data_IF_231538293249
#
_entry.id   IF_231538293249
#
_cell.length_a   1.000
_cell.length_b   1.000
_cell.length_c   1.000
_cell.angle_alpha   90.00
_cell.angle_beta   90.00
_cell.angle_gamma   90.00
#
_symmetry.space_group_name_H-M   'P 1'
#
loop_
_entity.id
_entity.type
_entity.pdbx_description
1 polymer ?
#
# COMPACT_ATOMS: atom_id res chain seq x y z
N UNK A 1 15.50 -2.08 -6.50
CA UNK A 1 14.57 -1.65 -6.79
C UNK A 1 14.73 -1.92 -8.49
N UNK A 2 13.46 -1.75 -9.05
CA UNK A 2 12.93 -1.46 -10.40
C UNK A 2 12.29 -0.22 -10.82
N UNK A 3 13.16 0.99 -11.60
CA UNK A 3 13.22 2.25 -11.50
C UNK A 3 11.71 2.21 -12.95
N UNK A 4 11.65 1.76 -13.60
CA UNK A 4 10.62 1.75 -14.16
C UNK A 4 9.59 1.03 -13.90
N UNK A 5 9.75 0.12 -13.28
CA UNK A 5 8.08 -0.21 -12.74
C UNK A 5 8.15 0.33 -12.15
N UNK A 6 8.95 1.12 -11.04
CA UNK A 6 7.93 2.46 -9.83
C UNK A 6 7.77 3.52 -10.38
N UNK A 7 8.19 3.90 -11.30
CA UNK A 7 7.93 5.17 -12.22
C UNK A 7 5.95 4.57 -12.53
N UNK A 8 5.89 3.40 -13.30
CA UNK A 8 4.81 2.87 -14.24
C UNK A 8 3.98 2.76 -12.50
N UNK A 9 4.07 2.69 -11.55
CA UNK A 9 3.11 2.85 -10.16
C UNK A 9 2.81 4.09 -10.01
N UNK A 10 3.86 4.83 -10.09
CA UNK A 10 3.80 6.49 -9.94
C UNK A 10 2.69 7.41 -10.90
N UNK A 11 2.77 6.91 -12.13
CA UNK A 11 1.86 7.68 -12.62
C UNK A 11 0.45 6.74 -12.75
N UNK A 12 0.93 5.79 -12.57
CA UNK A 12 -0.73 4.90 -12.26
C UNK A 12 -1.62 5.58 -11.07
N UNK A 13 -0.85 5.61 -10.38
CA UNK A 13 -1.28 6.53 -8.81
C UNK A 13 -1.80 8.17 -9.34
N UNK A 14 -1.36 8.64 -10.23
CA UNK A 14 -1.94 10.10 -10.26
C UNK A 14 -2.79 9.70 -11.40
N UNK A 15 -2.97 8.87 -12.22
CA UNK A 15 -4.26 8.73 -12.94
C UNK A 15 -5.42 8.15 -12.03
N UNK A 16 -5.16 7.20 -11.01
CA UNK A 16 -6.11 7.01 -10.29
C UNK A 16 -6.63 7.79 -9.83
N UNK A 17 -6.10 9.00 -8.85
CA UNK A 17 -6.66 10.35 -8.29
C UNK A 17 -7.71 10.85 -8.74
N UNK A 18 -7.07 10.86 -9.94
CA UNK A 18 -7.36 12.02 -10.94
C UNK A 18 -8.81 11.36 -11.43
N UNK A 19 -9.15 10.46 -11.99
CA UNK A 19 -10.53 9.54 -12.46
C UNK A 19 -11.26 9.48 -11.30
N UNK A 20 -10.72 9.07 -10.24
CA UNK A 20 -11.55 8.54 -8.84
C UNK A 20 -11.93 10.10 -8.65
N UNK A 21 -11.43 11.16 -8.57
CA UNK A 21 -11.76 12.72 -8.39
C UNK A 21 -11.43 12.68 -6.99
N UNK A 22 -10.94 12.26 -6.33
CA UNK A 22 -10.05 12.12 -5.02
C UNK A 22 -8.93 13.16 -5.15
N UNK A 23 -8.99 13.84 -4.13
CA UNK A 23 -8.23 14.88 -3.58
C UNK A 23 -7.05 14.74 -2.68
N UNK A 24 -5.61 15.32 -2.62
CA UNK A 24 -4.58 14.08 -2.20
C UNK A 24 -3.38 15.72 -2.27
N UNK A 25 -2.71 15.62 -0.76
CA UNK A 25 -1.52 16.38 -0.34
C UNK A 25 -0.35 15.30 -0.51
N UNK A 26 0.77 15.71 -1.41
CA UNK A 26 2.21 15.26 -1.44
C UNK A 26 3.32 15.98 -1.30
N UNK A 27 4.32 15.35 -0.66
CA UNK A 27 5.59 15.58 -0.25
C UNK A 27 6.24 15.22 -0.84
N UNK A 28 7.53 15.95 -1.46
CA UNK A 28 9.27 15.17 -1.87
C UNK A 28 10.11 15.25 -0.44
N UNK A 29 10.71 14.12 -0.20
CA UNK A 29 11.54 14.11 0.81
C UNK A 29 12.30 13.50 0.22
N UNK A 30 13.92 13.34 1.36
CA UNK A 30 14.66 11.87 1.00
C UNK A 30 13.90 10.22 0.69
N UNK A 31 14.66 9.48 0.57
CA UNK A 31 14.04 8.03 0.16
C UNK A 31 13.64 7.98 1.70
N UNK A 32 12.39 7.22 2.20
CA UNK A 32 12.15 6.65 3.32
C UNK A 32 11.89 5.10 2.92
N UNK A 33 13.37 4.56 3.40
CA UNK A 33 13.61 3.25 3.19
C UNK A 33 13.36 2.24 4.56
N UNK A 34 13.05 2.77 5.61
CA UNK A 34 13.01 2.14 6.80
C UNK A 34 11.99 3.27 7.81
N UNK A 35 11.69 2.69 8.94
CA UNK A 35 10.72 2.94 10.09
C UNK A 35 11.21 4.20 10.84
N UNK A 36 12.07 4.31 10.95
CA UNK A 36 12.83 5.27 11.64
C UNK A 36 13.20 6.82 10.39
N UNK A 37 13.71 6.81 9.25
CA UNK A 37 13.15 7.69 8.72
C UNK A 37 12.19 8.12 8.25
N UNK A 38 11.08 7.12 8.32
CA UNK A 38 9.78 7.71 8.23
C UNK A 38 9.46 8.38 9.50
N UNK A 39 9.59 8.01 10.31
CA UNK A 39 9.17 9.07 12.04
C UNK A 39 9.65 10.30 11.68
N UNK A 40 10.91 10.17 11.62
CA UNK A 40 11.99 11.91 11.46
C UNK A 40 11.54 12.71 10.45
N UNK A 41 11.54 12.12 9.06
CA UNK A 41 10.18 12.61 7.94
C UNK A 41 8.97 13.39 8.56
N UNK A 42 7.96 12.63 8.92
CA UNK A 42 7.01 12.81 9.41
C UNK A 42 7.33 13.98 10.62
N UNK A 43 8.10 14.18 11.12
CA UNK A 43 8.09 15.17 12.43
C UNK A 43 8.44 15.87 11.91
N UNK A 44 9.24 16.25 11.09
CA UNK A 44 10.12 17.65 10.38
C UNK A 44 9.14 18.41 9.26
N UNK A 45 7.98 17.03 8.99
CA UNK A 45 7.41 17.59 7.56
C UNK A 45 5.58 18.01 8.31
N UNK A 46 5.78 17.98 10.14
CA UNK A 46 4.15 18.05 10.39
C UNK A 46 3.48 16.98 9.94
N UNK A 47 3.32 15.88 9.33
CA UNK A 47 2.19 14.86 9.11
C UNK A 47 1.80 14.39 10.47
N UNK A 48 0.20 14.45 9.98
CA UNK A 48 -0.55 14.05 10.96
C UNK A 48 -1.79 12.90 10.40
N UNK A 49 -1.33 12.65 9.39
CA UNK A 49 -2.03 11.66 8.55
C UNK A 49 -2.18 10.26 9.03
N UNK A 50 -2.59 9.03 9.32
CA UNK A 50 -1.88 8.07 9.73
C UNK A 50 -1.22 6.79 8.67
N UNK A 51 -0.08 6.50 9.17
CA UNK A 51 0.76 6.07 8.33
C UNK A 51 0.12 4.81 7.67
N UNK A 52 0.31 4.32 6.57
CA UNK A 52 0.48 2.83 6.22
C UNK A 52 1.31 1.93 5.84
N UNK A 53 0.83 0.55 5.72
CA UNK A 53 1.70 0.00 4.79
C UNK A 53 1.13 -1.00 4.16
N UNK A 54 1.73 -1.65 3.37
CA UNK A 54 1.46 -2.82 1.89
C UNK A 54 2.15 -3.39 2.16
N UNK A 55 1.84 -4.91 3.09
CA UNK A 55 2.30 -5.83 3.41
C UNK A 55 2.05 -6.66 1.38
N UNK A 56 3.29 -7.45 0.89
CA UNK A 56 3.30 -8.15 -0.14
C UNK A 56 3.41 -9.62 0.01
N UNK A 57 2.56 -10.32 -0.14
CA UNK A 57 2.96 -11.54 0.16
C UNK A 57 2.46 -12.45 -0.99
N UNK A 58 3.41 -13.74 -1.25
CA UNK A 58 2.92 -14.32 -1.86
C UNK A 58 1.81 -15.97 -0.97
N UNK A 59 0.86 -16.04 -2.46
CA UNK A 59 0.30 -17.31 -1.70
C UNK A 59 0.28 -19.12 -2.23
N UNK A 60 0.01 -19.55 -1.19
CA UNK A 60 0.16 -20.98 -1.30
C UNK A 60 -0.55 -21.55 -2.52
N UNK A 61 0.38 -22.10 -3.52
CA UNK A 61 -0.27 -22.62 -4.75
C UNK A 61 -0.01 -21.72 -5.88
N UNK A 62 -0.18 -20.79 -5.56
CA UNK A 62 0.40 -19.74 -6.70
C UNK A 62 -0.22 -18.28 -6.71
N UNK A 63 0.18 -17.21 -7.28
CA UNK A 63 -0.18 -15.97 -7.27
C UNK A 63 0.16 -15.11 -5.83
N UNK A 64 -0.25 -13.68 -6.04
CA UNK A 64 0.40 -12.80 -5.21
C UNK A 64 -0.77 -12.21 -4.56
N UNK A 65 -0.39 -11.34 -3.34
CA UNK A 65 -1.36 -10.57 -2.45
C UNK A 65 -0.67 -9.54 -1.84
N UNK A 66 -1.41 -8.41 -1.28
CA UNK A 66 -1.12 -7.11 -1.04
C UNK A 66 -2.01 -6.77 0.45
N UNK A 67 -1.82 -6.48 1.16
CA UNK A 67 -2.29 -6.18 2.43
C UNK A 67 -2.13 -4.98 2.93
N UNK A 68 -3.36 -3.69 2.78
CA UNK A 68 -3.40 -2.27 2.91
C UNK A 68 -3.76 -2.52 4.78
N UNK A 69 -2.82 -1.94 5.47
CA UNK A 69 -3.36 -1.35 7.18
C UNK A 69 -2.04 -0.44 7.61
N UNK A 70 -2.40 -0.69 8.96
CA UNK A 70 -1.74 0.84 9.59
C UNK A 70 -0.50 0.31 9.58
N UNK A 71 1.04 0.98 9.41
CA UNK A 71 2.07 0.36 9.84
C UNK A 71 2.52 -0.11 11.26
N UNK A 72 1.78 0.24 12.26
CA UNK A 72 1.93 -0.18 13.79
C UNK A 72 1.08 -1.84 13.84
N UNK A 73 0.18 -2.10 12.43
CA UNK A 73 -0.60 -3.11 13.31
C UNK A 73 0.43 -4.41 12.56
N UNK A 74 -0.34 -5.51 13.48
CA UNK A 74 0.39 -6.85 13.32
C UNK A 74 -0.23 -7.70 12.04
N UNK A 75 0.51 -8.41 11.02
CA UNK A 75 -0.42 -9.58 10.75
C UNK A 75 -1.02 -10.18 11.10
N UNK A 76 -2.48 -10.94 10.83
CA UNK A 76 -3.25 -12.00 11.41
C UNK A 76 -2.98 -12.82 10.03
N UNK A 77 -2.35 -13.86 10.11
CA UNK A 77 -1.80 -14.83 8.76
C UNK A 77 -3.32 -15.89 8.75
N UNK A 78 -3.73 -16.11 10.27
CA UNK A 78 -4.93 -17.08 10.25
C UNK A 78 -5.88 -16.04 9.55
N UNK A 79 -6.40 -14.79 9.79
CA UNK A 79 -7.37 -14.30 9.44
C UNK A 79 -7.27 -14.29 7.47
N UNK A 80 -6.01 -13.94 7.43
CA UNK A 80 -5.88 -13.73 5.53
C UNK A 80 -6.20 -14.98 4.95
N UNK A 81 -5.79 -16.17 5.47
CA UNK A 81 -5.93 -17.29 5.39
C UNK A 81 -7.77 -17.71 5.09
N UNK A 82 -8.18 -17.20 5.83
CA UNK A 82 -9.64 -17.89 6.10
C UNK A 82 -10.75 -17.24 5.22
N UNK A 83 -9.77 -15.91 4.61
CA UNK A 83 -10.50 -15.20 4.09
C UNK A 83 -10.23 -15.67 2.37
N UNK A 84 -8.80 -16.18 1.97
CA UNK A 84 -8.36 -16.14 1.12
C UNK A 84 -8.85 -17.92 0.53
N UNK A 85 -9.03 -18.68 1.45
CA UNK A 85 -9.08 -19.95 1.68
C UNK A 85 -7.65 -20.96 1.50
N UNK A 86 -6.32 -19.90 1.46
CA UNK A 86 -4.52 -20.32 1.36
C UNK A 86 -4.04 -19.73 2.20
N UNK A 87 -3.07 -20.50 2.58
CA UNK A 87 -1.98 -19.96 3.49
C UNK A 87 -0.98 -18.69 2.71
N UNK A 88 -0.46 -17.95 2.95
CA UNK A 88 0.12 -16.64 2.80
C UNK A 88 1.49 -16.72 3.57
N UNK A 89 2.39 -16.13 2.82
CA UNK A 89 3.51 -15.85 3.50
C UNK A 89 4.41 -14.52 2.84
N UNK A 90 4.76 -13.53 3.90
CA UNK A 90 5.16 -12.21 3.25
C UNK A 90 6.73 -12.40 2.67
N UNK A 91 6.61 -12.00 1.20
CA UNK A 91 7.74 -12.00 0.05
C UNK A 91 8.77 -11.07 1.00
N UNK A 92 10.20 -12.27 0.52
CA UNK A 92 11.68 -11.16 0.98
C UNK A 92 11.51 -10.00 0.04
N UNK A 93 12.34 -9.20 0.47
CA UNK A 93 12.73 -7.99 -0.59
C UNK A 93 12.96 -8.34 -1.74
N UNK A 94 14.04 -9.60 -2.31
CA UNK A 94 14.21 -10.20 -3.51
C UNK A 94 13.21 -9.86 -4.22
N UNK A 95 12.33 -11.17 -4.04
CA UNK A 95 10.86 -11.71 -4.39
C UNK A 95 9.93 -10.21 -4.68
N UNK A 96 10.21 -9.54 -3.95
CA UNK A 96 9.16 -8.48 -4.15
C UNK A 96 9.54 -7.62 -5.05
N UNK A 97 10.88 -6.94 -4.99
CA UNK A 97 11.50 -6.51 -6.28
C UNK A 97 11.67 -7.56 -7.32
N UNK A 98 11.86 -8.09 -7.31
CA UNK A 98 11.69 -8.84 -8.50
C UNK A 98 10.32 -8.98 -9.20
N UNK A 99 9.01 -9.09 -8.26
CA UNK A 99 7.68 -9.09 -8.97
C UNK A 99 6.76 -7.99 -9.03
N UNK A 100 7.22 -6.97 -8.26
CA UNK A 100 6.48 -5.94 -8.29
C UNK A 100 7.64 -4.21 -8.57
N UNK A 101 8.93 -4.53 -8.04
CA UNK A 101 9.75 -3.41 -8.77
C UNK A 101 9.96 -2.32 -7.58
N UNK A 102 8.87 -2.52 -6.16
CA UNK A 102 9.27 -1.70 -5.09
C UNK A 102 10.12 -1.60 -4.66
N UNK A 103 11.25 -0.34 -3.76
CA UNK A 103 12.01 -0.53 -2.97
C UNK A 103 11.40 -1.08 -1.53
N UNK A 104 12.29 -1.80 -0.52
CA UNK A 104 11.60 -2.15 0.74
C UNK A 104 11.33 -0.90 1.15
N UNK A 105 10.05 -1.22 1.90
CA UNK A 105 9.70 0.46 2.72
C UNK A 105 8.56 1.19 2.36
N UNK A 106 8.94 1.20 0.74
CA UNK A 106 8.26 1.66 -0.35
C UNK A 106 7.15 0.84 -1.03
N UNK A 107 6.57 -0.14 -0.55
CA UNK A 107 5.39 -0.91 -1.21
C UNK A 107 4.19 0.39 -1.40
N UNK A 108 3.60 0.20 -2.63
CA UNK A 108 2.86 0.97 -2.82
C UNK A 108 1.28 -0.18 -2.88
N UNK A 109 -0.19 -0.03 -2.26
CA UNK A 109 -0.70 -0.40 -2.55
C UNK A 109 -2.00 -0.04 -3.80
N UNK A 110 -1.61 0.73 -4.79
CA UNK A 110 -2.20 0.72 -5.85
C UNK A 110 -1.37 1.10 -7.21
N UNK A 111 -1.61 0.64 -8.43
CA UNK A 111 -0.99 0.54 -9.82
C UNK A 111 0.12 -0.30 -9.42
N UNK A 112 -0.58 -1.80 -9.38
CA UNK A 112 -0.12 -3.20 -9.30
C UNK A 112 -0.50 -3.59 -10.33
N UNK A 113 -0.19 -4.97 -11.12
CA UNK A 113 -0.44 -5.72 -11.40
C UNK A 113 -1.79 -6.40 -11.06
N UNK A 114 -3.11 -6.35 -12.09
CA UNK A 114 -4.69 -6.54 -11.88
C UNK A 114 -4.59 -8.35 -11.46
N UNK A 115 -3.77 -8.91 -11.59
CA UNK A 115 -3.69 -10.21 -11.11
C UNK A 115 -3.05 -10.30 -9.46
N UNK A 116 -3.10 -9.48 -8.70
CA UNK A 116 -2.65 -8.99 -7.17
C UNK A 116 -3.89 -8.67 -6.35
N UNK A 117 -4.41 -9.49 -5.81
CA UNK A 117 -5.20 -9.18 -4.52
C UNK A 117 -5.28 -8.29 -3.59
N UNK A 118 -5.53 -7.20 -3.83
CA UNK A 118 -5.80 -6.18 -2.54
C UNK A 118 -6.80 -6.60 -1.35
N UNK A 119 -6.18 -6.96 -0.17
CA UNK A 119 -6.65 -7.15 0.84
C UNK A 119 -6.76 -5.92 1.74
N UNK A 120 -7.79 -5.60 2.29
CA UNK A 120 -8.06 -4.00 3.12
C UNK A 120 -8.28 -4.30 4.58
N UNK A 121 -7.30 -3.67 5.41
CA UNK A 121 -7.56 -4.20 6.45
C UNK A 121 -8.74 -2.96 7.66
N UNK A 122 -9.77 -3.46 7.67
CA UNK A 122 -10.92 -1.99 7.91
C UNK A 122 -10.15 -0.96 9.25
N UNK A 123 -9.11 -1.34 9.95
CA UNK A 123 -8.50 -0.22 10.98
C UNK A 123 -8.42 0.93 10.01
N UNK A 124 -7.82 0.70 9.31
CA UNK A 124 -7.42 1.94 7.78
C UNK A 124 -8.52 3.18 7.75
N UNK A 125 -9.87 2.67 7.82
CA UNK A 125 -11.10 3.39 8.10
C UNK A 125 -11.36 3.94 9.34
N UNK A 126 -10.69 3.66 10.39
CA UNK A 126 -10.33 4.49 11.73
C UNK A 126 -10.12 5.61 11.32
N UNK A 127 -9.30 6.32 10.78
CA UNK A 127 -8.70 7.42 10.86
C UNK A 127 -8.87 8.25 9.97
N UNK A 128 -8.85 9.90 10.34
CA UNK A 128 -9.14 10.69 9.29
C UNK A 128 -8.45 10.61 7.75
N UNK A 129 -7.55 10.67 7.89
CA UNK A 129 -6.86 10.76 7.07
C UNK A 129 -5.45 9.42 6.65
N UNK A 130 -5.21 8.96 6.07
CA UNK A 130 -4.26 7.70 5.46
C UNK A 130 -2.68 8.52 4.92
N UNK A 131 -2.30 8.32 4.95
CA UNK A 131 -0.76 8.26 3.67
C UNK A 131 -0.07 7.31 3.77
N UNK A 132 0.25 7.27 2.46
CA UNK A 132 1.62 5.85 1.70
C UNK A 132 2.25 6.67 0.51
N UNK A 133 3.23 5.41 0.24
CA UNK A 133 4.15 5.79 -1.20
C UNK A 133 3.51 5.80 -2.01
N UNK A 134 3.63 6.48 -3.24
CA UNK A 134 3.39 6.18 -4.54
C UNK A 134 3.90 5.66 -5.48
N UNK A 135 4.95 4.66 -4.95
CA UNK A 135 5.81 3.94 -5.50
C UNK A 135 7.51 4.37 -5.00
N UNK A 136 7.25 5.63 -5.75
CA UNK A 136 8.72 6.34 -5.45
C UNK A 136 9.19 6.76 -3.65
N UNK A 137 9.98 6.05 -3.27
CA UNK A 137 10.60 6.19 -1.51
C UNK A 137 10.50 7.43 -1.41
N UNK A 138 11.04 8.59 -2.36
CA UNK A 138 11.10 10.19 -2.01
C UNK A 138 9.91 10.56 -2.26
N UNK A 139 8.65 10.10 -2.34
CA UNK A 139 7.23 10.94 -2.49
C UNK A 139 6.41 10.16 -1.40
N UNK A 140 5.58 11.26 -0.59
CA UNK A 140 4.29 10.94 0.15
C UNK A 140 2.85 11.50 -0.42
N UNK A 141 2.02 10.37 -0.30
CA UNK A 141 0.71 11.06 -0.63
C UNK A 141 -0.17 10.91 0.73
N UNK A 142 -1.30 11.80 1.12
CA UNK A 142 -1.58 11.62 1.83
C UNK A 142 -3.28 11.99 1.66
N UNK A 143 -4.23 11.53 1.58
CA UNK A 143 -5.98 11.57 1.61
C UNK A 143 -6.57 11.14 2.53
N UNK A 144 -8.16 11.79 2.46
CA UNK A 144 -8.83 11.15 3.42
C UNK A 144 -9.61 9.91 3.36
N UNK A 145 -9.60 8.83 4.59
CA UNK A 145 -9.86 8.00 4.72
C UNK A 145 -11.16 7.35 4.10
N UNK A 146 -12.16 8.47 4.07
CA UNK A 146 -13.46 8.34 3.74
C UNK A 146 -13.62 8.33 1.64
N UNK A 147 -12.31 8.73 1.13
CA UNK A 147 -12.29 8.66 -0.05
C UNK A 147 -11.40 7.19 -0.66
N UNK A 148 -11.03 6.34 0.05
CA UNK A 148 -10.72 5.20 0.11
C UNK A 148 -11.51 4.58 -0.99
N UNK A 149 -12.66 3.53 -0.26
CA UNK A 149 -13.48 3.10 -1.74
C UNK A 149 -13.90 4.08 -2.69
N UNK A 150 -13.69 5.12 -2.94
CA UNK A 150 -14.11 5.81 -4.40
C UNK A 150 -12.50 5.29 -5.37
N UNK A 151 -11.35 4.83 -4.59
CA UNK A 151 -10.04 4.48 -5.09
C UNK A 151 -10.43 3.45 -5.52
N UNK A 152 -10.67 2.66 -4.31
CA UNK A 152 -10.70 0.87 -4.59
C UNK A 152 -11.43 0.72 -5.53
N UNK A 153 -12.81 0.85 -5.75
CA UNK A 153 -13.64 0.84 -7.08
C UNK A 153 -12.90 1.13 -8.79
N UNK A 154 -12.00 2.17 -8.51
CA UNK A 154 -11.55 2.33 -9.48
C UNK A 154 -9.86 0.98 -10.36
N UNK A 155 -9.81 0.55 -9.18
CA UNK A 155 -8.58 -0.53 -9.24
C UNK A 155 -9.19 -1.63 -10.28
N UNK A 156 -8.21 -2.04 -11.21
CA UNK A 156 -8.97 -3.98 -11.97
C UNK A 156 -8.23 -4.80 -11.03
N UNK A 157 -7.60 -4.74 -10.03
CA UNK A 157 -7.66 -5.96 -8.89
C UNK A 157 -8.70 -6.24 -7.83
N UNK A 158 -8.82 -7.70 -7.78
CA UNK A 158 -9.76 -7.83 -7.05
C UNK A 158 -9.32 -7.16 -5.67
N UNK A 159 -10.46 -6.58 -5.18
CA UNK A 159 -10.30 -6.03 -3.44
C UNK A 159 -11.41 -6.62 -2.68
N UNK A 160 -10.65 -7.22 -1.48
CA UNK A 160 -11.50 -7.96 -0.51
C UNK A 160 -11.21 -7.55 0.40
N UNK A 161 -12.15 -6.82 1.42
CA UNK A 161 -12.30 -6.17 2.92
C UNK A 161 -11.67 -7.22 3.91
N UNK A 162 -10.77 -7.25 4.40
CA UNK A 162 -11.07 -8.12 5.90
C UNK A 162 -11.81 -7.83 6.52
N UNK A 163 -12.75 -9.04 8.10
CA UNK A 163 -13.15 -8.88 8.68
C UNK A 163 -12.75 -8.10 9.99
N UNK A 164 -13.33 -7.20 10.57
CA UNK A 164 -13.35 -6.52 11.58
C UNK A 164 -13.08 -7.48 12.81
N UNK A 165 -12.20 -7.47 13.36
CA UNK A 165 -12.17 -8.51 14.90
C UNK A 165 -12.50 -8.58 16.07
#
# INVERSE_FOLDING_TARGET
MQPEKIEHIYQSNLELFSQANVSYQQWQHEPILDFDADERIGKELGWTAAPTKSLFMKVKGGGHCLLLTHRDSRLNSKLVKQVLGKRVSVCTHEEMIEEIGCAPGAVCPFGLPADITLLVDPVVYSYQDLMFTPGKPDMTFAFAASDLDKLLQKLPNTVIPLPGE
#
